data_IF_903891074269
#
_entry.id   IF_903891074269
#
_cell.length_a   1.000
_cell.length_b   1.000
_cell.length_c   1.000
_cell.angle_alpha   90.00
_cell.angle_beta   90.00
_cell.angle_gamma   90.00
#
_symmetry.space_group_name_H-M   'P 1'
#
loop_
_entity.id
_entity.type
_entity.pdbx_description
1 polymer ?
#
# COMPACT_ATOMS: atom_id res chain seq x y z
N UNK A 1 -20.75 -4.97 60.24
CA UNK A 1 -20.79 -6.33 59.34
C UNK A 1 -21.19 -6.17 58.12
N UNK A 2 -22.08 -5.41 57.87
CA UNK A 2 -23.21 -4.83 56.87
C UNK A 2 -22.77 -4.04 55.81
N UNK A 3 -21.52 -3.13 56.60
CA UNK A 3 -20.98 -1.91 55.81
C UNK A 3 -19.71 -2.07 55.17
N UNK A 4 -18.78 -3.47 55.57
CA UNK A 4 -17.80 -3.68 55.35
C UNK A 4 -18.00 -4.67 53.76
N UNK A 5 -18.84 -5.24 54.13
CA UNK A 5 -19.76 -6.27 53.11
C UNK A 5 -19.92 -5.24 51.54
N UNK A 6 -20.37 -4.08 51.97
CA UNK A 6 -20.70 -2.98 50.59
C UNK A 6 -19.43 -2.48 50.17
N UNK A 7 -18.17 -2.31 50.95
CA UNK A 7 -17.10 -2.32 50.75
C UNK A 7 -16.83 -2.98 49.45
N UNK A 8 -16.47 -4.27 50.18
CA UNK A 8 -16.20 -5.17 49.11
C UNK A 8 -16.89 -5.43 47.83
N UNK A 9 -18.05 -5.28 47.98
CA UNK A 9 -19.04 -5.31 46.39
C UNK A 9 -18.35 -4.18 45.46
N UNK A 10 -18.52 -2.97 46.26
CA UNK A 10 -17.67 -1.51 45.51
C UNK A 10 -16.41 -1.83 45.31
N UNK A 11 -15.20 -2.43 45.76
CA UNK A 11 -14.07 -2.73 45.44
C UNK A 11 -13.96 -4.08 44.45
N UNK A 12 -14.47 -5.07 44.09
CA UNK A 12 -14.96 -6.02 43.36
C UNK A 12 -15.82 -5.98 42.24
N UNK A 13 -16.51 -4.75 42.03
CA UNK A 13 -17.60 -4.64 41.06
C UNK A 13 -16.94 -3.47 39.73
N UNK A 14 -16.13 -3.08 39.57
CA UNK A 14 -15.74 -2.67 38.18
C UNK A 14 -14.59 -3.56 37.28
N UNK A 15 -14.39 -5.04 37.15
CA UNK A 15 -13.86 -4.89 35.97
C UNK A 15 -14.85 -5.14 34.96
N UNK A 16 -14.94 -3.87 34.33
CA UNK A 16 -15.77 -3.57 32.67
C UNK A 16 -14.40 -4.84 31.97
N UNK A 17 -14.49 -5.68 31.94
CA UNK A 17 -13.66 -6.36 30.83
C UNK A 17 -14.65 -5.80 29.33
N UNK A 18 -14.02 -4.60 28.78
CA UNK A 18 -13.63 -4.19 27.57
C UNK A 18 -13.35 -5.99 26.65
N UNK A 19 -14.10 -6.72 26.49
CA UNK A 19 -13.98 -8.19 25.51
C UNK A 19 -13.68 -7.08 24.53
N UNK A 20 -12.16 -7.00 23.68
CA UNK A 20 -12.03 -6.72 22.84
C UNK A 20 -12.06 -7.71 21.72
N UNK A 21 -13.70 -7.35 20.90
CA UNK A 21 -14.25 -8.39 20.45
C UNK A 21 -13.42 -8.15 19.07
N UNK A 22 -13.21 -9.21 18.34
CA UNK A 22 -12.82 -9.23 16.84
C UNK A 22 -14.02 -9.25 16.24
N UNK A 23 -14.36 -8.41 15.51
CA UNK A 23 -14.70 -7.72 13.65
C UNK A 23 -14.37 -8.47 12.89
N UNK A 24 -15.04 -9.34 11.43
CA UNK A 24 -14.54 -9.53 10.41
C UNK A 24 -16.05 -8.93 9.49
N UNK A 25 -15.39 -8.68 8.58
CA UNK A 25 -16.46 -7.64 7.59
C UNK A 25 -16.31 -8.39 6.08
N UNK A 26 -17.14 -7.89 5.06
CA UNK A 26 -16.73 -8.42 3.77
C UNK A 26 -17.36 -7.28 2.91
N UNK A 27 -16.86 -6.74 2.22
CA UNK A 27 -17.36 -5.15 1.61
C UNK A 27 -17.60 -5.96 -0.08
N UNK A 28 -18.73 -5.44 -0.61
CA UNK A 28 -19.46 -6.39 -1.51
C UNK A 28 -19.76 -4.92 -2.55
N UNK A 29 -19.39 -4.94 -3.90
CA UNK A 29 -20.32 -4.32 -4.70
C UNK A 29 -22.41 -4.47 -4.79
N UNK A 30 -23.03 -4.00 -4.93
CA UNK A 30 -24.13 -4.02 -4.40
C UNK A 30 -24.68 -4.73 -5.47
N UNK A 31 -24.18 -4.67 -6.99
CA UNK A 31 -24.97 -4.77 -8.26
C UNK A 31 -24.52 -6.24 -8.60
N UNK A 32 -22.99 -6.46 -8.77
CA UNK A 32 -22.93 -7.78 -9.21
C UNK A 32 -22.27 -8.72 -8.52
N UNK A 33 -21.96 -8.52 -6.88
CA UNK A 33 -22.18 -9.11 -5.61
C UNK A 33 -20.48 -9.81 -5.43
N UNK A 34 -19.55 -8.70 -6.33
CA UNK A 34 -18.50 -9.29 -6.32
C UNK A 34 -17.80 -8.55 -4.77
N UNK A 35 -16.80 -9.17 -4.48
CA UNK A 35 -15.79 -8.47 -3.40
C UNK A 35 -14.94 -7.48 -3.82
N UNK A 36 -15.01 -6.34 -3.19
CA UNK A 36 -14.26 -4.94 -3.14
C UNK A 36 -12.59 -4.94 -2.35
N UNK A 37 -11.82 -5.29 -2.84
CA UNK A 37 -10.43 -5.28 -3.09
C UNK A 37 -9.93 -4.12 -2.64
N UNK A 38 -9.16 -3.75 -1.56
CA UNK A 38 -8.69 -2.22 -0.91
C UNK A 38 -9.75 -1.15 -0.70
N UNK A 39 -10.82 -1.47 -0.38
CA UNK A 39 -11.71 -0.83 0.06
C UNK A 39 -11.08 -0.28 1.93
N UNK A 40 -11.34 1.08 1.87
CA UNK A 40 -10.98 1.23 3.09
C UNK A 40 -11.69 1.63 4.50
N UNK A 41 -11.49 0.68 5.49
CA UNK A 41 -12.21 1.31 6.64
C UNK A 41 -11.62 1.89 7.70
N UNK A 42 -12.25 2.96 8.07
CA UNK A 42 -11.90 4.07 9.01
C UNK A 42 -12.27 3.73 10.17
N UNK A 43 -11.90 3.09 11.79
CA UNK A 43 -12.33 3.35 12.57
C UNK A 43 -13.05 4.76 13.09
N UNK A 44 -13.85 5.16 13.13
CA UNK A 44 -13.86 7.03 13.60
C UNK A 44 -13.53 7.52 14.59
N UNK A 45 -13.11 6.50 15.62
CA UNK A 45 -13.23 7.30 16.84
C UNK A 45 -11.41 7.46 17.41
N UNK A 46 -10.58 5.74 16.41
CA UNK A 46 -9.37 5.68 16.58
C UNK A 46 -8.76 6.15 15.45
N UNK A 47 -9.08 6.71 14.62
CA UNK A 47 -8.89 7.08 13.14
C UNK A 47 -7.84 5.56 12.59
N UNK A 48 -7.63 4.70 13.11
CA UNK A 48 -6.99 3.54 12.60
C UNK A 48 -7.81 3.20 11.14
N UNK A 49 -7.49 2.79 10.37
CA UNK A 49 -6.97 2.77 8.68
C UNK A 49 -7.06 1.21 8.48
N UNK A 50 -7.56 0.79 7.83
CA UNK A 50 -8.14 -1.08 7.30
C UNK A 50 -8.12 -0.75 6.06
N UNK A 51 -7.56 -1.80 5.11
CA UNK A 51 -7.73 -2.36 4.28
C UNK A 51 -8.34 -3.57 3.90
N UNK A 52 -9.63 -4.04 3.09
CA UNK A 52 -9.86 -5.39 2.37
C UNK A 52 -8.27 -5.85 2.11
N UNK A 53 -8.78 -7.07 1.69
CA UNK A 53 -7.99 -7.59 0.91
C UNK A 53 -8.55 -8.26 -0.14
N UNK A 54 -7.98 -9.48 -1.72
CA UNK A 54 -8.84 -9.80 -2.35
C UNK A 54 -10.21 -10.14 -2.56
N UNK A 55 -10.60 -10.91 -0.95
CA UNK A 55 -11.74 -11.64 -0.88
C UNK A 55 -12.88 -10.41 -0.34
N UNK A 56 -12.36 -9.25 -0.38
CA UNK A 56 -13.02 -7.87 0.39
C UNK A 56 -13.00 -8.04 1.50
N UNK A 57 -12.58 -8.87 2.18
CA UNK A 57 -12.56 -9.10 3.91
C UNK A 57 -11.60 -8.23 4.96
N UNK A 58 -12.06 -7.88 5.24
CA UNK A 58 -11.15 -7.20 6.53
C UNK A 58 -11.28 -7.76 7.88
N UNK A 59 -10.56 -7.51 8.85
CA UNK A 59 -10.67 -8.03 10.78
C UNK A 59 -9.87 -6.82 11.17
N UNK A 60 -10.72 -6.34 12.29
CA UNK A 60 -10.46 -5.06 13.50
C UNK A 60 -11.13 -5.57 14.78
N UNK A 61 -10.70 -4.66 15.81
CA UNK A 61 -11.04 -4.59 17.23
C UNK A 61 -11.42 -3.13 16.98
N UNK A 62 -12.85 -3.78 17.77
CA UNK A 62 -13.74 -2.16 18.51
C UNK A 62 -13.24 -1.64 19.71
N UNK A 63 -12.32 -0.79 20.26
CA UNK A 63 -12.53 -0.43 21.70
C UNK A 63 -13.33 0.44 21.50
N UNK A 64 -14.74 -0.21 22.26
CA UNK A 64 -15.73 0.70 22.55
C UNK A 64 -17.10 0.72 21.71
N UNK A 65 -18.06 1.59 21.11
CA UNK A 65 -19.13 2.00 20.49
C UNK A 65 -18.32 3.02 19.51
N UNK A 66 -17.25 2.52 18.40
CA UNK A 66 -17.58 3.65 17.40
C UNK A 66 -17.40 2.91 15.91
N UNK A 67 -18.14 4.00 15.66
CA UNK A 67 -19.03 3.41 14.26
C UNK A 67 -17.68 3.52 12.99
N UNK A 68 -17.52 3.16 12.09
CA UNK A 68 -16.95 2.53 11.02
C UNK A 68 -17.18 3.91 9.52
N UNK A 69 -16.31 4.26 8.49
CA UNK A 69 -16.66 4.71 7.55
C UNK A 69 -15.92 3.50 6.75
N UNK A 70 -16.34 3.25 5.62
CA UNK A 70 -15.90 2.99 4.38
C UNK A 70 -16.27 3.65 3.14
N UNK A 71 -14.99 3.24 2.38
CA UNK A 71 -14.82 4.53 1.36
C UNK A 71 -13.93 3.42 0.20
N UNK A 72 -14.16 3.69 -0.87
CA UNK A 72 -13.27 3.22 -2.30
C UNK A 72 -13.42 4.23 -3.23
N UNK A 73 -12.74 4.51 -4.14
CA UNK A 73 -12.41 5.33 -5.49
C UNK A 73 -13.79 5.36 -5.95
N UNK A 74 -14.33 4.69 -6.52
CA UNK A 74 -15.40 4.41 -7.58
C UNK A 74 -17.05 4.25 -6.82
N UNK A 75 -16.81 4.00 -5.63
CA UNK A 75 -18.17 3.98 -4.21
C UNK A 75 -18.57 5.15 -3.57
N UNK A 76 -19.84 4.77 -3.42
CA UNK A 76 -20.15 5.74 -2.33
C UNK A 76 -19.83 5.74 -0.81
N UNK A 77 -19.25 6.13 0.07
CA UNK A 77 -18.70 5.90 1.09
C UNK A 77 -20.04 5.89 2.05
N UNK A 78 -19.60 4.99 3.04
CA UNK A 78 -20.96 4.41 3.43
C UNK A 78 -20.20 4.34 5.70
N UNK A 79 -21.12 4.99 6.18
CA UNK A 79 -20.92 5.08 7.48
C UNK A 79 -21.73 4.00 8.42
N UNK A 80 -21.27 2.74 9.09
CA UNK A 80 -21.74 2.24 9.92
C UNK A 80 -21.71 2.23 11.07
N UNK A 81 -23.35 2.18 11.78
CA UNK A 81 -23.16 2.42 12.96
C UNK A 81 -22.64 0.78 13.84
N UNK A 82 -21.66 1.06 14.97
CA UNK A 82 -21.42 0.02 15.97
C UNK A 82 -22.17 -0.98 15.70
N UNK A 83 -23.41 -0.30 16.58
CA UNK A 83 -24.48 -1.37 16.96
C UNK A 83 -25.02 -1.80 16.26
N UNK A 84 -24.61 -2.10 14.43
CA UNK A 84 -25.12 -2.53 13.41
C UNK A 84 -24.22 -3.68 13.17
N UNK A 85 -23.14 -3.52 13.88
CA UNK A 85 -22.01 -4.31 13.23
C UNK A 85 -22.17 -6.32 14.00
N UNK A 86 -22.28 -7.07 13.74
CA UNK A 86 -22.50 -8.40 13.66
C UNK A 86 -20.99 -8.76 14.01
N UNK A 87 -20.87 -10.34 14.99
CA UNK A 87 -20.00 -10.78 14.93
C UNK A 87 -19.74 -11.73 13.77
N UNK A 88 -18.59 -11.45 13.32
CA UNK A 88 -18.13 -12.60 12.11
C UNK A 88 -18.93 -12.85 10.61
N UNK A 89 -18.16 -11.92 9.78
CA UNK A 89 -18.79 -11.99 8.53
C UNK A 89 -19.81 -10.98 8.00
N UNK A 90 -19.59 -9.56 8.26
CA UNK A 90 -20.74 -8.89 7.86
C UNK A 90 -20.67 -8.47 6.77
N UNK A 91 -21.24 -8.42 5.72
CA UNK A 91 -21.50 -8.44 4.63
C UNK A 91 -21.82 -7.10 4.56
N UNK A 92 -21.17 -5.43 4.13
CA UNK A 92 -21.52 -4.41 3.45
C UNK A 92 -21.46 -4.61 1.79
N UNK A 93 -22.60 -3.52 1.57
CA UNK A 93 -22.97 -3.25 0.49
C UNK A 93 -22.57 -1.87 -0.20
N UNK A 94 -21.11 -1.49 -0.69
CA UNK A 94 -21.48 -0.24 -1.81
C UNK A 94 -21.93 -0.10 -2.87
N UNK A 95 -22.66 0.98 -3.20
CA UNK A 95 -23.14 1.29 -4.78
C UNK A 95 -22.22 1.96 -5.27
N UNK A 96 -21.84 1.64 -6.42
CA UNK A 96 -21.04 2.61 -7.08
C UNK A 96 -21.61 3.44 -7.53
N UNK A 97 -20.41 4.68 -7.93
CA UNK A 97 -20.63 5.85 -8.31
C UNK A 97 -21.09 5.94 -9.86
N UNK A 98 -21.55 4.64 -10.67
CA UNK A 98 -21.35 4.74 -11.97
C UNK A 98 -21.66 5.29 -13.02
N UNK A 99 -21.33 6.06 -14.13
CA UNK A 99 -21.34 7.10 -14.63
C UNK A 99 -21.26 6.41 -16.23
N UNK A 100 -22.45 6.50 -17.00
CA UNK A 100 -22.75 5.78 -17.82
C UNK A 100 -21.92 6.42 -19.21
N UNK A 101 -20.73 7.34 -18.97
CA UNK A 101 -20.20 8.12 -19.93
C UNK A 101 -18.29 7.92 -20.33
N UNK A 102 -17.72 7.57 -20.80
CA UNK A 102 -16.77 7.16 -21.21
C UNK A 102 -16.57 8.14 -22.52
N UNK A 103 -16.29 9.65 -21.54
CA UNK A 103 -15.87 10.79 -22.59
C UNK A 103 -14.64 10.88 -22.76
N UNK A 104 -13.90 10.82 -24.34
CA UNK A 104 -12.43 11.54 -24.55
C UNK A 104 -12.62 13.13 -24.02
N UNK A 105 -11.58 13.81 -23.05
CA UNK A 105 -11.46 14.89 -22.80
C UNK A 105 -10.31 15.76 -23.77
N UNK A 106 -11.07 16.71 -24.61
CA UNK A 106 -10.17 17.46 -25.36
C UNK A 106 -10.14 18.40 -24.66
N UNK A 107 -9.08 18.67 -24.83
CA UNK A 107 -8.07 19.99 -24.15
C UNK A 107 -7.12 20.66 -24.91
N UNK A 108 -7.37 22.09 -24.55
CA UNK A 108 -6.16 22.59 -25.45
C UNK A 108 -5.02 22.48 -25.06
N UNK A 109 -5.02 21.69 -23.72
CA UNK A 109 -3.45 21.70 -23.55
C UNK A 109 -3.20 20.38 -23.51
N UNK A 110 -1.65 20.10 -23.98
CA UNK A 110 -1.10 18.67 -23.85
C UNK A 110 -1.40 17.77 -22.48
N UNK A 111 -1.77 16.76 -22.51
CA UNK A 111 -1.62 15.62 -21.27
C UNK A 111 -0.74 15.66 -20.78
N UNK A 112 0.78 15.98 -21.33
CA UNK A 112 2.06 15.78 -20.74
C UNK A 112 2.09 16.83 -19.59
N UNK A 113 1.76 18.55 -19.73
CA UNK A 113 1.49 19.18 -19.53
C UNK A 113 0.45 19.37 -18.06
N UNK A 114 -0.28 18.91 -18.36
CA UNK A 114 -1.79 18.39 -17.21
C UNK A 114 -0.83 17.21 -16.42
N UNK A 115 -0.34 16.13 -16.86
CA UNK A 115 0.49 15.47 -15.82
C UNK A 115 1.70 16.11 -14.99
N UNK A 116 2.35 17.04 -15.61
CA UNK A 116 3.31 17.78 -14.51
C UNK A 116 2.77 18.88 -13.54
N UNK A 117 1.11 19.20 -13.84
CA UNK A 117 0.70 19.96 -12.79
C UNK A 117 0.61 19.24 -11.52
N UNK A 118 -0.69 17.68 -11.67
CA UNK A 118 -0.91 16.82 -11.17
C UNK A 118 -0.11 16.34 -10.17
N UNK A 119 1.05 16.13 -10.79
CA UNK A 119 2.77 15.62 -9.86
C UNK A 119 3.36 16.33 -9.15
N UNK A 120 3.37 17.83 -9.61
CA UNK A 120 3.63 18.98 -8.70
C UNK A 120 3.29 19.29 -7.88
N UNK A 121 1.60 19.80 -7.97
CA UNK A 121 0.56 20.05 -6.98
C UNK A 121 0.98 18.61 -5.55
N UNK A 122 0.57 17.47 -6.58
CA UNK A 122 0.90 16.50 -5.58
C UNK A 122 1.96 16.32 -4.65
N UNK A 123 3.55 16.41 -4.77
CA UNK A 123 4.50 16.13 -4.69
C UNK A 123 4.68 17.26 -3.46
N UNK A 124 3.68 18.77 -3.97
CA UNK A 124 4.28 19.81 -2.95
C UNK A 124 2.82 19.73 -1.40
N UNK A 125 1.75 18.93 -1.57
CA UNK A 125 1.01 18.12 -0.97
C UNK A 125 1.48 17.70 0.18
N UNK A 126 2.44 16.40 -0.41
CA UNK A 126 3.19 15.15 0.22
C UNK A 126 4.23 15.90 0.76
N UNK A 127 4.82 16.95 0.57
CA UNK A 127 5.81 17.36 1.02
C UNK A 127 5.76 18.34 2.31
N UNK A 128 4.71 18.14 2.94
CA UNK A 128 4.13 18.51 4.55
C UNK A 128 4.82 17.61 5.44
N UNK A 129 4.43 17.83 6.87
CA UNK A 129 5.74 17.30 8.17
C UNK A 129 4.93 16.78 8.24
N UNK A 130 4.35 15.28 8.66
CA UNK A 130 3.28 14.24 9.08
C UNK A 130 4.37 12.84 9.42
N UNK A 131 3.44 12.41 9.99
CA UNK A 131 3.70 10.83 9.96
C UNK A 131 3.07 9.82 9.72
N UNK A 132 3.26 8.77 9.43
CA UNK A 132 2.62 7.22 8.66
C UNK A 132 3.00 6.49 9.80
N UNK A 133 1.92 5.74 10.37
CA UNK A 133 1.69 4.62 10.97
C UNK A 133 1.57 3.35 9.74
N UNK A 134 2.63 2.50 9.21
CA UNK A 134 2.37 1.64 8.16
C UNK A 134 2.33 0.29 8.47
N UNK A 135 1.34 -0.74 8.24
CA UNK A 135 1.73 -2.03 8.00
C UNK A 135 2.51 -2.44 6.99
N UNK A 136 4.03 -3.06 6.97
CA UNK A 136 4.86 -3.32 5.86
C UNK A 136 4.50 -4.97 5.75
N UNK A 137 4.49 -5.74 4.12
CA UNK A 137 4.74 -6.83 4.22
C UNK A 137 5.37 -7.18 2.80
N UNK A 138 5.81 -8.02 3.02
CA UNK A 138 6.69 -8.64 1.91
C UNK A 138 6.92 -10.33 1.92
N UNK A 139 6.89 -11.00 0.57
CA UNK A 139 6.86 -11.70 0.38
C UNK A 139 8.39 -12.24 -0.83
N UNK A 140 8.93 -12.91 -0.28
CA UNK A 140 10.45 -13.48 -1.19
C UNK A 140 10.14 -14.60 -2.10
N UNK A 141 10.38 -14.81 -3.52
CA UNK A 141 10.61 -16.22 -4.02
C UNK A 141 11.88 -16.44 -4.49
N UNK A 142 12.35 -17.37 -4.70
CA UNK A 142 13.36 -18.13 -5.43
C UNK A 142 13.01 -19.33 -5.98
N UNK A 143 13.15 -19.31 -7.46
CA UNK A 143 13.28 -20.26 -8.38
C UNK A 143 11.94 -20.78 -7.99
N UNK A 144 10.81 -19.68 -7.84
CA UNK A 144 9.25 -20.06 -7.89
C UNK A 144 8.59 -20.50 -6.87
N UNK A 145 9.80 -20.73 -5.83
CA UNK A 145 9.39 -21.09 -4.31
C UNK A 145 9.31 -20.11 -3.64
N UNK A 146 8.36 -19.72 -2.55
CA UNK A 146 8.83 -18.66 -1.37
C UNK A 146 9.61 -19.27 -0.48
N UNK A 147 10.47 -18.37 -0.35
CA UNK A 147 11.51 -18.81 0.09
C UNK A 147 12.01 -17.80 1.83
N UNK A 148 11.34 -16.40 1.52
CA UNK A 148 11.39 -15.35 2.81
C UNK A 148 10.19 -14.71 2.25
N UNK A 149 9.89 -14.06 4.06
CA UNK A 149 8.36 -13.66 4.56
C UNK A 149 9.08 -12.45 5.53
N UNK A 150 8.66 -11.44 5.48
CA UNK A 150 8.59 -10.59 6.46
C UNK A 150 7.68 -9.36 6.61
N UNK A 151 6.66 -9.13 8.33
CA UNK A 151 6.27 -8.01 7.87
C UNK A 151 6.51 -7.44 9.20
N UNK A 152 5.94 -6.17 9.41
CA UNK A 152 5.99 -4.97 10.62
C UNK A 152 5.58 -4.07 10.34
N UNK A 153 5.27 -3.50 11.53
CA UNK A 153 4.77 -2.41 12.25
C UNK A 153 5.83 -1.29 11.86
N UNK A 154 5.81 -0.29 11.35
CA UNK A 154 6.99 0.78 11.14
C UNK A 154 6.39 2.52 11.33
N UNK A 155 7.20 3.10 11.73
CA UNK A 155 6.55 4.63 12.04
C UNK A 155 7.01 5.08 10.48
N UNK A 156 6.83 6.18 9.90
CA UNK A 156 7.57 6.77 9.01
C UNK A 156 7.59 8.25 9.35
N UNK A 157 8.46 9.11 9.48
CA UNK A 157 8.22 10.75 10.01
C UNK A 157 9.01 11.14 8.60
N UNK A 158 7.86 12.08 7.83
CA UNK A 158 8.38 12.70 6.65
C UNK A 158 8.37 14.15 7.30
N UNK A 159 9.94 14.80 6.94
CA UNK A 159 10.05 16.22 7.18
C UNK A 159 10.56 16.84 5.68
N UNK A 160 9.55 17.97 5.51
CA UNK A 160 9.87 18.37 4.26
C UNK A 160 10.24 19.93 3.92
N UNK A 161 11.00 20.06 2.75
CA UNK A 161 11.24 21.73 2.21
C UNK A 161 10.39 22.48 1.32
N UNK A 162 8.95 21.91 1.34
CA UNK A 162 8.22 22.45 0.01
C UNK A 162 8.50 21.73 -1.49
N UNK A 163 9.89 21.03 -1.88
CA UNK A 163 10.19 20.53 -3.11
C UNK A 163 10.48 18.93 -2.73
N UNK A 164 10.87 18.54 -1.68
CA UNK A 164 11.10 17.02 -1.40
C UNK A 164 10.74 16.62 0.27
N UNK A 165 9.72 15.90 0.41
CA UNK A 165 10.02 15.36 1.57
C UNK A 165 10.98 14.33 1.82
N UNK A 166 11.70 14.23 2.76
CA UNK A 166 12.44 13.19 3.54
C UNK A 166 12.23 12.45 4.42
N UNK A 167 12.32 11.25 4.36
CA UNK A 167 12.22 10.23 5.53
C UNK A 167 12.43 9.56 6.55
N UNK A 168 12.35 9.50 7.48
CA UNK A 168 13.10 8.95 8.74
C UNK A 168 12.21 7.71 8.98
N UNK A 169 12.20 6.15 8.92
CA UNK A 169 12.11 4.80 9.31
C UNK A 169 12.38 4.49 10.87
N UNK A 170 11.42 4.52 11.65
CA UNK A 170 10.91 3.70 12.60
C UNK A 170 10.48 2.55 13.07
N UNK A 171 11.27 1.16 13.11
CA UNK A 171 10.96 -0.37 13.70
C UNK A 171 10.23 -0.66 15.00
N UNK A 172 8.63 -0.40 15.02
CA UNK A 172 7.71 -0.28 16.44
C UNK A 172 7.87 -2.15 16.90
N UNK A 173 7.74 -3.06 15.57
CA UNK A 173 7.35 -4.61 15.66
C UNK A 173 7.70 -5.24 14.56
N UNK A 174 8.62 -6.38 14.55
CA UNK A 174 8.60 -6.87 13.15
C UNK A 174 8.82 -8.00 13.57
N UNK A 175 8.81 -9.20 12.13
CA UNK A 175 8.80 -10.42 12.11
C UNK A 175 9.36 -10.80 11.11
N UNK A 176 10.00 -12.11 10.53
CA UNK A 176 10.90 -12.28 9.47
C UNK A 176 11.30 -13.82 9.64
N UNK A 177 10.37 -14.89 8.22
CA UNK A 177 10.57 -15.78 8.57
C UNK A 177 11.23 -16.54 7.12
N UNK A 178 11.86 -17.61 7.29
CA UNK A 178 12.71 -18.17 5.88
C UNK A 178 13.52 -18.90 5.92
N UNK A 179 14.13 -19.37 5.04
CA UNK A 179 15.03 -20.79 4.81
C UNK A 179 16.47 -20.36 4.56
N UNK A 180 17.36 -20.84 5.60
CA UNK A 180 18.98 -20.88 5.76
C UNK A 180 19.37 -21.33 4.66
N UNK A 181 19.34 -20.10 3.50
CA UNK A 181 19.84 -19.99 2.22
C UNK A 181 20.97 -19.45 2.15
N UNK A 182 22.10 -19.79 1.69
CA UNK A 182 23.74 -18.92 1.68
C UNK A 182 23.82 -18.26 0.11
N UNK A 183 22.97 -19.01 -0.94
CA UNK A 183 23.51 -18.55 -1.87
C UNK A 183 22.93 -17.12 -2.86
N UNK A 184 21.61 -16.29 -1.46
CA UNK A 184 21.35 -15.08 -1.96
C UNK A 184 22.04 -13.98 -1.02
N UNK A 185 22.74 -13.34 -1.02
CA UNK A 185 23.11 -11.97 -0.34
C UNK A 185 21.74 -11.04 0.22
N UNK A 186 22.23 -11.04 1.49
CA UNK A 186 20.79 -10.42 1.92
C UNK A 186 20.73 -9.02 1.31
N UNK A 187 21.43 -8.53 1.30
CA UNK A 187 20.71 -7.19 0.25
C UNK A 187 20.38 -7.64 -1.17
N UNK A 188 20.45 -8.81 -1.79
CA UNK A 188 19.50 -8.82 -2.56
C UNK A 188 17.96 -9.56 -2.23
N UNK A 189 17.64 -9.36 -0.90
CA UNK A 189 16.55 -9.69 -0.50
C UNK A 189 15.57 -8.30 -0.27
N UNK A 190 14.50 -8.28 -0.64
CA UNK A 190 13.33 -7.20 -0.30
C UNK A 190 13.75 -5.77 -0.90
N UNK A 191 12.82 -4.88 -0.78
CA UNK A 191 12.34 -3.54 -1.12
C UNK A 191 13.81 -2.69 -0.15
N UNK A 192 13.93 -1.51 -0.80
CA UNK A 192 14.92 -0.75 0.66
C UNK A 192 13.73 0.48 0.72
N UNK A 193 12.94 0.42 1.88
CA UNK A 193 12.00 0.92 2.49
C UNK A 193 11.88 2.11 2.60
N UNK A 194 13.24 2.78 3.05
CA UNK A 194 13.16 4.07 3.00
C UNK A 194 13.28 4.47 1.44
N UNK A 195 14.04 4.44 0.17
CA UNK A 195 13.98 4.44 -1.09
C UNK A 195 12.42 4.14 -1.54
N UNK A 196 11.59 3.41 -1.32
CA UNK A 196 10.34 3.04 -1.88
C UNK A 196 9.27 4.06 -1.04
N UNK A 197 9.37 4.27 -0.01
CA UNK A 197 8.62 5.44 0.99
C UNK A 197 9.02 6.65 0.12
N UNK A 198 10.45 7.26 -0.22
CA UNK A 198 10.75 8.30 -0.92
C UNK A 198 10.57 8.45 -2.24
N UNK A 199 9.83 7.60 -3.05
CA UNK A 199 9.75 7.63 -4.44
C UNK A 199 8.30 7.82 -4.38
N UNK A 200 7.10 7.44 -3.53
CA UNK A 200 5.78 7.36 -3.21
C UNK A 200 5.61 8.89 -2.92
N UNK A 201 5.98 9.50 -2.15
CA UNK A 201 6.06 10.94 -1.11
C UNK A 201 6.87 12.10 -2.56
N UNK A 202 7.86 11.50 -3.09
CA UNK A 202 8.40 12.58 -4.30
C UNK A 202 7.91 12.13 -5.63
N UNK A 203 6.99 11.07 -5.67
CA UNK A 203 6.30 10.87 -6.93
C UNK A 203 7.49 10.12 -8.17
N UNK A 204 8.50 9.81 -8.07
CA UNK A 204 9.79 9.62 -8.50
C UNK A 204 9.76 8.97 -9.61
N UNK A 205 8.20 7.75 -9.65
CA UNK A 205 8.03 6.74 -10.80
C UNK A 205 7.60 7.49 -12.20
N UNK A 206 7.34 8.61 -12.12
CA UNK A 206 6.57 9.88 -12.99
C UNK A 206 8.24 10.16 -13.74
N UNK A 207 9.10 10.33 -13.65
CA UNK A 207 10.31 11.11 -13.87
C UNK A 207 10.42 10.86 -15.46
N UNK A 208 10.48 9.73 -16.24
CA UNK A 208 10.31 9.35 -17.18
C UNK A 208 9.42 10.06 -18.32
N UNK A 209 8.10 9.97 -17.59
CA UNK A 209 7.08 11.04 -18.28
C UNK A 209 7.22 12.35 -18.23
N UNK A 210 8.13 13.00 -17.33
CA UNK A 210 8.00 14.17 -17.02
C UNK A 210 9.36 14.48 -17.87
N UNK A 211 9.97 13.77 -18.44
CA UNK A 211 11.02 14.39 -19.08
C UNK A 211 10.59 14.83 -20.98
N UNK A 212 11.46 15.48 -21.16
CA UNK A 212 11.64 15.92 -22.94
C UNK A 212 11.32 14.40 -23.74
N UNK A 213 12.17 13.89 -23.84
CA UNK A 213 11.94 12.29 -24.40
C UNK A 213 10.67 11.75 -24.21
N UNK A 214 9.50 12.00 -23.24
CA UNK A 214 8.83 11.10 -23.39
C UNK A 214 7.64 11.39 -24.26
N UNK A 215 7.57 12.79 -25.15
CA UNK A 215 6.64 12.34 -26.40
C UNK A 215 7.30 11.71 -27.23
N UNK A 216 8.25 11.39 -27.08
CA UNK A 216 9.06 10.46 -28.50
C UNK A 216 9.04 8.80 -28.27
N UNK A 217 8.59 8.88 -27.09
CA UNK A 217 8.68 7.15 -26.30
C UNK A 217 6.88 6.63 -26.30
N UNK A 218 6.14 7.79 -25.56
CA UNK A 218 4.67 7.10 -25.15
C UNK A 218 3.70 8.26 -25.86
N UNK A 219 2.81 7.11 -25.22
CA UNK A 219 1.35 7.61 -26.21
C UNK A 219 0.45 8.54 -24.99
N UNK A 220 -0.17 9.49 -24.54
CA UNK A 220 -1.14 9.59 -23.78
C UNK A 220 -2.05 10.38 -24.29
N UNK A 221 -3.17 9.58 -23.17
CA UNK A 221 -4.93 9.72 -23.62
C UNK A 221 -5.18 10.11 -22.25
N UNK A 222 -6.33 10.85 -22.48
CA UNK A 222 -6.94 11.04 -20.90
C UNK A 222 -8.49 11.18 -21.13
N UNK A 223 -9.27 10.12 -20.20
CA UNK A 223 -10.81 9.89 -20.29
C UNK A 223 -11.40 10.40 -19.01
N UNK A 224 -12.67 10.80 -18.99
CA UNK A 224 -13.04 10.88 -18.12
C UNK A 224 -13.13 9.23 -17.33
N UNK A 225 -13.27 9.42 -15.98
CA UNK A 225 -13.35 7.73 -15.07
C UNK A 225 -14.52 7.44 -15.56
N UNK A 226 -14.94 5.97 -15.49
CA UNK A 226 -15.97 5.53 -16.02
C UNK A 226 -17.21 5.09 -14.97
N UNK A 227 -16.53 5.12 -13.55
CA UNK A 227 -17.47 4.73 -12.13
C UNK A 227 -17.21 5.95 -11.25
N UNK A 228 -16.51 7.05 -11.96
CA UNK A 228 -16.34 8.26 -11.02
C UNK A 228 -16.45 9.63 -11.86
N UNK A 229 -17.23 10.36 -11.52
CA UNK A 229 -17.61 11.63 -12.80
C UNK A 229 -16.61 12.71 -12.11
N UNK A 230 -16.43 12.65 -10.83
CA UNK A 230 -15.36 13.92 -10.37
C UNK A 230 -14.04 13.56 -10.78
N UNK A 231 -13.52 12.37 -11.60
CA UNK A 231 -11.96 11.80 -11.08
C UNK A 231 -11.90 11.66 -13.06
N UNK A 232 -10.44 11.85 -13.52
CA UNK A 232 -9.76 11.75 -14.87
C UNK A 232 -8.81 10.22 -14.70
N UNK A 233 -8.67 9.88 -16.10
CA UNK A 233 -7.60 8.72 -16.05
C UNK A 233 -6.82 9.11 -16.91
N UNK A 234 -6.01 9.37 -16.68
CA UNK A 234 -4.55 9.35 -17.84
C UNK A 234 -4.19 7.90 -17.94
N UNK A 235 -4.04 7.93 -19.35
CA UNK A 235 -3.45 6.29 -19.96
C UNK A 235 -2.07 6.93 -20.34
N UNK A 236 -0.68 6.46 -20.09
CA UNK A 236 0.40 6.17 -20.99
C UNK A 236 1.10 5.05 -21.74
N UNK A 237 1.52 5.20 -22.85
CA UNK A 237 1.51 3.79 -23.41
C UNK A 237 2.87 4.20 -23.87
N UNK A 238 3.70 2.75 -24.16
CA UNK A 238 5.02 2.80 -24.67
C UNK A 238 4.62 2.50 -26.12
N UNK A 239 5.19 3.80 -27.13
CA UNK A 239 5.12 3.28 -28.41
C UNK A 239 5.76 2.13 -28.72
N UNK A 240 5.37 1.86 -29.92
CA UNK A 240 6.18 0.66 -30.58
C UNK A 240 7.53 0.82 -30.73
N UNK A 241 7.89 1.81 -31.35
CA UNK A 241 9.06 2.45 -31.56
C UNK A 241 9.83 2.73 -30.75
N UNK A 242 9.63 2.88 -29.66
CA UNK A 242 10.27 3.15 -28.52
C UNK A 242 11.03 2.00 -28.30
N UNK A 243 12.78 2.70 -27.37
CA UNK A 243 13.97 1.73 -27.51
C UNK A 243 14.41 1.51 -26.20
N UNK A 244 13.74 2.43 -24.91
CA UNK A 244 13.74 2.35 -23.56
C UNK A 244 12.42 2.19 -23.05
N UNK A 245 11.39 2.89 -23.30
CA UNK A 245 10.37 2.53 -22.84
C UNK A 245 9.28 1.61 -22.48
N UNK A 246 9.06 1.09 -21.63
CA UNK A 246 8.36 -0.47 -20.84
C UNK A 246 7.46 -0.57 -19.99
N UNK A 247 7.34 0.41 -19.73
CA UNK A 247 6.27 0.95 -18.61
C UNK A 247 4.85 1.57 -19.40
N UNK A 248 3.73 1.04 -18.84
CA UNK A 248 2.65 1.54 -18.96
C UNK A 248 2.15 1.90 -17.74
N UNK A 249 1.14 3.21 -17.84
CA UNK A 249 0.75 3.99 -16.75
C UNK A 249 -0.62 4.21 -16.79
N UNK A 250 -1.37 4.12 -15.48
CA UNK A 250 -2.58 4.49 -15.47
C UNK A 250 -2.84 5.29 -14.18
N UNK A 251 -3.02 6.69 -14.29
CA UNK A 251 -3.03 7.91 -13.13
C UNK A 251 -4.49 7.97 -13.19
N UNK A 252 -4.89 8.13 -11.87
CA UNK A 252 -6.44 8.62 -11.56
C UNK A 252 -6.32 9.90 -10.82
N UNK A 253 -6.71 10.47 -11.30
CA UNK A 253 -6.34 12.32 -9.84
C UNK A 253 -7.62 13.00 -10.47
N UNK A 254 -7.81 13.95 -9.77
CA UNK A 254 -8.83 14.78 -10.01
C UNK A 254 -8.74 15.99 -10.28
N UNK A 255 -9.24 16.45 -11.20
CA UNK A 255 -8.83 17.41 -12.17
C UNK A 255 -9.04 18.86 -11.41
N UNK A 256 -10.21 19.09 -10.37
CA UNK A 256 -10.19 20.48 -10.03
C UNK A 256 -8.87 20.32 -9.00
N UNK A 257 -8.84 19.90 -8.02
CA UNK A 257 -7.85 19.74 -7.26
C UNK A 257 -6.56 19.43 -7.28
N UNK A 258 -5.99 18.90 -8.80
CA UNK A 258 -5.02 18.64 -9.45
C UNK A 258 -3.95 17.68 -8.27
N UNK A 259 -4.68 16.43 -8.30
CA UNK A 259 -3.98 15.81 -6.88
C UNK A 259 -4.22 14.09 -7.58
N UNK A 260 -3.24 13.51 -7.62
CA UNK A 260 -3.32 11.97 -8.12
C UNK A 260 -4.19 11.06 -6.86
N UNK A 261 -4.84 10.28 -7.24
CA UNK A 261 -5.82 9.53 -6.31
C UNK A 261 -5.41 8.32 -6.29
N UNK A 262 -4.60 7.59 -7.38
CA UNK A 262 -4.42 6.43 -7.48
C UNK A 262 -3.35 5.92 -8.81
N UNK A 263 -2.07 5.62 -9.08
CA UNK A 263 -1.53 5.34 -10.07
C UNK A 263 -0.91 3.63 -9.89
N UNK A 264 -1.50 3.06 -11.26
CA UNK A 264 -0.56 1.84 -11.99
C UNK A 264 0.13 1.97 -12.50
N UNK A 265 1.53 1.15 -12.71
CA UNK A 265 2.42 1.24 -13.68
C UNK A 265 2.74 -0.19 -13.66
N UNK A 266 2.20 -0.61 -15.45
CA UNK A 266 2.75 -2.18 -15.55
C UNK A 266 3.55 -2.58 -16.71
N UNK A 267 4.55 -2.78 -16.30
CA UNK A 267 5.53 -3.81 -17.66
C UNK A 267 5.03 -4.56 -18.53
N UNK A 268 4.17 -4.40 -19.57
CA UNK A 268 3.59 -5.23 -20.25
C UNK A 268 5.09 -6.26 -20.83
N UNK A 269 4.61 -8.15 -20.75
CA UNK A 269 5.55 -9.18 -21.50
C UNK A 269 6.05 -8.38 -22.82
N UNK A 270 5.22 -7.86 -23.70
CA UNK A 270 5.83 -7.58 -24.90
C UNK A 270 6.92 -6.32 -24.94
N UNK A 271 6.83 -5.64 -24.13
CA UNK A 271 7.60 -4.80 -24.05
C UNK A 271 8.84 -4.85 -23.22
N UNK A 272 8.73 -6.30 -22.32
CA UNK A 272 10.23 -6.55 -21.45
C UNK A 272 10.95 -7.71 -22.19
N UNK A 273 9.98 -8.33 -22.91
CA UNK A 273 11.00 -9.56 -24.22
C UNK A 273 12.35 -7.94 -25.77
N UNK A 274 11.20 -6.74 -25.71
CA UNK A 274 12.45 -5.98 -26.27
C UNK A 274 13.66 -5.49 -25.85
N UNK A 275 13.72 -5.93 -24.83
CA UNK A 275 15.40 -5.69 -23.98
C UNK A 275 15.91 -6.68 -24.19
N UNK A 276 17.29 -6.07 -24.41
CA UNK A 276 18.67 -6.72 -24.49
C UNK A 276 18.66 -7.96 -22.90
N UNK A 277 18.69 -9.39 -23.24
CA UNK A 277 19.22 -9.90 -22.55
C UNK A 277 20.19 -9.95 -21.80
N UNK A 278 20.60 -8.97 -20.39
CA UNK A 278 22.05 -8.83 -20.30
C UNK A 278 22.86 -10.24 -19.52
N UNK A 279 24.30 -10.51 -19.65
CA UNK A 279 24.58 -12.16 -19.71
C UNK A 279 25.88 -11.28 -18.13
N UNK A 280 26.49 -10.16 -18.15
CA UNK A 280 27.31 -9.84 -17.22
C UNK A 280 26.87 -10.74 -15.88
N UNK A 281 27.67 -11.40 -14.81
CA UNK A 281 27.64 -11.44 -13.50
C UNK A 281 26.85 -10.52 -12.84
N UNK A 282 26.06 -10.71 -12.09
CA UNK A 282 25.21 -9.59 -11.10
C UNK A 282 24.10 -8.59 -11.77
N UNK A 283 23.81 -9.36 -12.73
CA UNK A 283 23.19 -8.20 -13.96
C UNK A 283 21.37 -8.86 -13.58
N UNK A 284 20.68 -8.08 -13.65
CA UNK A 284 19.36 -8.54 -13.61
C UNK A 284 18.70 -8.38 -14.60
N UNK A 285 17.86 -9.11 -14.92
CA UNK A 285 16.58 -8.87 -16.36
C UNK A 285 15.39 -8.88 -15.74
N UNK A 286 14.72 -7.91 -15.75
CA UNK A 286 13.76 -8.12 -15.17
C UNK A 286 12.47 -8.84 -16.30
N UNK A 287 11.87 -9.74 -15.55
CA UNK A 287 10.87 -10.63 -15.96
C UNK A 287 8.96 -10.04 -15.37
N UNK A 288 8.99 -9.10 -15.10
CA UNK A 288 7.65 -8.27 -14.11
C UNK A 288 8.10 -7.49 -13.47
N UNK A 289 7.31 -6.21 -14.20
CA UNK A 289 7.35 -4.93 -12.87
C UNK A 289 6.33 -4.20 -13.03
N UNK A 290 5.53 -4.47 -11.60
CA UNK A 290 4.29 -3.72 -11.24
C UNK A 290 4.34 -3.14 -9.91
N UNK A 291 3.46 -1.92 -10.01
CA UNK A 291 3.30 -0.79 -8.70
C UNK A 291 2.04 -0.36 -9.31
N UNK A 292 0.98 -0.44 -7.74
CA UNK A 292 -0.38 0.18 -7.69
C UNK A 292 0.13 0.77 -6.52
N UNK A 293 -0.09 2.41 -6.55
CA UNK A 293 -0.12 3.08 -5.52
C UNK A 293 -1.39 4.04 -5.09
N UNK A 294 -1.94 4.25 -3.83
CA UNK A 294 -3.15 4.59 -3.96
C UNK A 294 -3.02 5.88 -3.09
N UNK A 295 -3.78 6.91 -2.47
CA UNK A 295 -3.45 8.39 -2.01
C UNK A 295 -4.93 8.42 -1.23
N UNK A 296 -4.79 9.10 0.01
CA UNK A 296 -5.83 9.88 0.74
C UNK A 296 -6.19 11.53 1.03
N UNK A 297 -7.27 11.66 0.32
CA UNK A 297 -7.16 13.01 0.74
C UNK A 297 -8.30 13.36 1.52
N UNK A 298 -8.03 14.04 2.35
CA UNK A 298 -9.56 13.84 3.41
C UNK A 298 -9.71 15.21 3.72
N UNK A 299 -9.75 16.47 2.45
CA UNK A 299 -9.93 17.46 2.80
C UNK A 299 -8.93 18.60 2.97
N UNK A 300 -8.15 17.89 4.23
CA UNK A 300 -6.63 18.87 4.57
C UNK A 300 -5.83 17.98 4.69
N UNK A 301 -6.02 16.43 4.29
CA UNK A 301 -4.19 16.04 4.56
C UNK A 301 -4.85 15.19 3.22
N UNK A 302 -3.14 14.74 3.06
CA UNK A 302 -2.98 14.33 1.65
C UNK A 302 -1.66 13.41 1.86
N UNK A 303 -1.93 11.81 1.83
CA UNK A 303 -0.85 11.15 2.05
C UNK A 303 -0.94 9.96 1.46
N UNK A 304 0.01 8.46 1.58
CA UNK A 304 0.45 7.77 1.27
C UNK A 304 -0.60 6.99 1.64
N UNK A 305 -1.89 6.07 1.03
CA UNK A 305 -2.55 5.23 1.75
C UNK A 305 -1.88 3.66 1.50
N UNK A 306 -1.89 3.61 0.37
CA UNK A 306 -1.22 1.76 0.06
C UNK A 306 -0.57 1.87 -0.57
N UNK A 307 0.41 0.89 -0.88
CA UNK A 307 0.94 0.72 -2.33
C UNK A 307 1.03 -1.19 -2.28
N UNK A 308 1.10 -1.49 -3.49
CA UNK A 308 1.75 -2.83 -3.59
C UNK A 308 2.15 -2.89 -5.16
N UNK A 309 3.75 -3.28 -4.86
CA UNK A 309 4.92 -3.48 -5.63
C UNK A 309 4.77 -5.28 -5.99
N UNK A 310 5.45 -5.51 -7.22
CA UNK A 310 5.47 -6.65 -7.27
C UNK A 310 6.83 -6.10 -8.48
N UNK A 311 8.30 -6.70 -8.25
CA UNK A 311 9.37 -6.97 -9.33
C UNK A 311 9.96 -8.25 -9.14
N UNK A 312 9.90 -9.11 -10.61
CA UNK A 312 10.52 -10.41 -10.95
C UNK A 312 11.67 -10.14 -11.86
N UNK A 313 12.63 -10.45 -11.39
CA UNK A 313 13.45 -10.86 -12.19
C UNK A 313 14.83 -12.31 -12.13
N UNK A 314 15.84 -12.28 -13.37
CA UNK A 314 16.61 -13.31 -13.44
C UNK A 314 17.71 -12.73 -12.91
N UNK A 315 18.53 -13.55 -12.19
CA UNK A 315 19.80 -13.09 -11.63
C UNK A 315 20.90 -13.67 -12.73
N UNK A 316 21.80 -13.38 -13.03
CA UNK A 316 22.95 -13.70 -13.53
C UNK A 316 23.98 -13.87 -12.54
N UNK A 317 24.19 -15.38 -11.86
CA UNK A 317 25.73 -15.18 -11.45
C UNK A 317 26.16 -16.15 -11.83
N UNK A 318 27.67 -16.56 -11.33
CA UNK A 318 29.29 -17.18 -12.39
C UNK A 318 28.26 -18.48 -12.60
N UNK A 319 27.70 -19.36 -11.96
CA UNK A 319 27.66 -20.89 -12.54
C UNK A 319 26.13 -21.37 -12.56
N UNK A 320 25.03 -20.24 -12.12
CA UNK A 320 23.65 -20.69 -12.30
C UNK A 320 22.95 -19.14 -12.93
N UNK A 321 21.54 -19.29 -13.06
CA UNK A 321 20.60 -18.61 -12.94
C UNK A 321 19.73 -18.54 -11.76
N UNK A 322 19.80 -17.23 -11.04
CA UNK A 322 18.25 -17.60 -10.19
C UNK A 322 17.48 -16.72 -10.56
N UNK A 323 15.99 -17.05 -10.38
CA UNK A 323 14.41 -16.15 -10.56
C UNK A 323 14.31 -15.93 -9.22
N UNK A 324 14.15 -14.41 -9.13
CA UNK A 324 14.15 -13.55 -7.88
C UNK A 324 12.47 -12.85 -8.32
N UNK A 325 11.71 -13.47 -7.45
CA UNK A 325 10.01 -12.60 -7.62
C UNK A 325 10.02 -11.64 -5.67
N UNK A 326 9.68 -10.58 -6.34
CA UNK A 326 9.71 -9.57 -4.61
C UNK A 326 8.29 -8.98 -4.50
N UNK A 327 7.31 -9.65 -3.87
CA UNK A 327 6.01 -8.75 -3.65
C UNK A 327 6.49 -7.94 -2.12
N UNK A 328 5.90 -6.44 -2.37
CA UNK A 328 5.51 -5.80 -1.17
C UNK A 328 4.33 -4.90 -1.35
N UNK A 329 3.66 -5.37 0.01
CA UNK A 329 2.72 -4.41 0.57
C UNK A 329 2.74 -3.37 1.61
N UNK A 330 2.77 -2.17 1.37
CA UNK A 330 2.11 -0.86 2.24
C UNK A 330 0.83 -0.67 2.29
N UNK A 331 0.69 -0.45 3.54
CA UNK A 331 -0.75 -0.26 4.45
C UNK A 331 -0.51 0.59 5.76
N UNK A 332 -1.23 1.99 5.05
CA UNK A 332 -0.88 3.29 6.43
C UNK A 332 -2.49 2.57 7.02
N UNK A 333 -1.84 2.72 8.37
CA UNK A 333 -2.92 2.09 9.28
C UNK A 333 -3.52 3.39 10.35
N UNK A 334 -2.33 4.56 9.95
CA UNK A 334 -2.44 5.95 11.31
C UNK A 334 -1.91 6.88 10.33
N UNK A 335 -2.46 8.26 10.38
CA UNK A 335 -1.80 9.37 10.33
C UNK A 335 -2.28 10.39 11.05
N UNK A 336 -0.98 11.59 10.87
CA UNK A 336 -0.79 12.28 12.48
C UNK A 336 0.34 13.29 11.67
N UNK A 337 -0.06 14.63 12.06
CA UNK A 337 0.74 16.05 11.45
C UNK A 337 1.75 16.42 12.76
N UNK A 338 1.72 15.37 14.31
CA UNK A 338 2.81 15.84 14.88
C UNK A 338 4.07 14.73 14.80
N UNK A 339 4.93 15.35 14.49
CA UNK A 339 6.40 14.38 14.64
C UNK A 339 6.80 13.83 15.72
N UNK A 340 7.74 12.21 15.40
CA UNK A 340 7.95 11.81 16.92
C UNK A 340 9.09 13.03 17.52
N UNK A 341 9.73 12.52 19.00
CA UNK A 341 11.09 12.48 19.35
C UNK A 341 11.87 11.51 19.25
N UNK A 342 12.91 11.40 18.59
CA UNK A 342 14.05 9.82 18.80
C UNK A 342 15.33 9.79 19.00
N UNK A 343 15.98 9.01 18.97
CA UNK A 343 17.29 9.20 19.18
C UNK A 343 17.90 8.68 17.29
N UNK A 344 19.13 8.98 17.11
CA UNK A 344 20.02 8.68 15.79
C UNK A 344 19.61 7.05 15.68
N UNK A 345 19.84 6.81 16.92
CA UNK A 345 20.44 5.32 17.12
C UNK A 345 18.98 4.24 16.95
N UNK A 346 17.87 5.16 16.47
CA UNK A 346 15.95 4.08 16.84
C UNK A 346 16.04 4.14 15.60
N UNK A 347 16.81 5.11 14.44
CA UNK A 347 16.44 5.09 13.13
C UNK A 347 16.83 3.67 12.14
N UNK A 348 15.96 2.98 11.87
CA UNK A 348 16.19 1.88 10.90
C UNK A 348 16.62 2.49 9.45
N UNK A 349 18.37 2.00 9.59
CA UNK A 349 19.04 1.91 8.21
C UNK A 349 19.40 1.17 7.18
N UNK A 350 18.80 -0.32 7.36
CA UNK A 350 19.00 -1.29 6.62
C UNK A 350 17.99 -1.36 5.42
N UNK A 351 18.00 -2.27 4.94
CA UNK A 351 17.60 -2.01 3.45
C UNK A 351 15.50 -2.71 3.65
N UNK A 352 15.71 -3.90 4.10
CA UNK A 352 14.48 -4.65 4.06
C UNK A 352 14.21 -4.92 6.13
N UNK A 353 13.34 -5.33 6.31
CA UNK A 353 13.18 -5.76 7.71
C UNK A 353 13.58 -7.26 7.88
N UNK A 354 13.93 -7.99 6.98
CA UNK A 354 14.55 -9.57 6.90
C UNK A 354 15.92 -9.21 7.42
N UNK A 355 16.43 -7.91 7.63
CA UNK A 355 18.20 -8.20 8.19
C UNK A 355 17.70 -7.56 9.71
N UNK A 356 16.36 -7.40 10.20
CA UNK A 356 16.12 -7.07 11.30
C UNK A 356 15.82 -8.59 11.93
N UNK A 357 16.40 -8.23 13.40
CA UNK A 357 15.87 -9.71 14.40
C UNK A 357 14.50 -9.36 14.93
N UNK A 358 13.58 -10.53 15.19
CA UNK A 358 12.20 -10.60 15.45
C UNK A 358 12.12 -9.37 17.06
N UNK A 359 11.07 -9.01 16.33
CA UNK A 359 10.60 -8.16 17.61
C UNK A 359 9.05 -7.97 17.65
N UNK A 360 8.79 -8.97 18.38
CA UNK A 360 6.80 -9.05 18.38
C UNK A 360 6.64 -8.89 19.77
N UNK A 361 5.74 -7.76 19.67
CA UNK A 361 5.04 -7.64 20.81
C UNK A 361 3.14 -7.86 21.22
N UNK A 362 2.82 -8.04 20.24
CA UNK A 362 1.50 -8.19 20.04
C UNK A 362 1.05 -9.15 18.52
N UNK A 363 0.25 -9.95 18.46
CA UNK A 363 -0.39 -10.24 17.24
C UNK A 363 -0.69 -9.30 16.05
N UNK A 364 0.27 -8.31 16.30
CA UNK A 364 -0.04 -7.02 15.16
C UNK A 364 -0.60 -7.65 14.03
N UNK A 365 -0.40 -8.71 12.89
CA UNK A 365 -0.90 -8.72 12.10
C UNK A 365 -2.28 -9.05 11.41
N UNK A 366 -2.87 -9.78 12.50
CA UNK A 366 -4.98 -9.82 12.63
C UNK A 366 -5.46 -8.88 12.71
N UNK A 367 -4.84 -7.79 12.94
CA UNK A 367 -5.18 -6.42 13.35
C UNK A 367 -4.91 -5.50 12.60
N UNK A 368 -3.92 -5.34 11.91
CA UNK A 368 -2.92 -4.19 11.71
C UNK A 368 -3.46 -3.84 9.66
N UNK A 369 -3.73 -3.61 9.15
CA UNK A 369 -4.02 -2.49 7.73
C UNK A 369 -4.61 -3.65 6.95
N UNK A 370 -3.77 -4.64 6.67
CA UNK A 370 -3.82 -5.60 5.67
C UNK A 370 -4.27 -7.30 6.46
N UNK A 371 -5.93 -7.76 6.19
CA UNK A 371 -5.66 -9.28 6.11
C UNK A 371 -5.27 -9.62 5.64
N UNK A 372 -4.43 -11.01 5.86
CA UNK A 372 -4.33 -11.96 5.03
C UNK A 372 -5.01 -13.17 4.38
N UNK A 373 -4.98 -13.30 3.34
CA UNK A 373 -5.67 -13.97 2.70
C UNK A 373 -5.36 -15.54 2.85
N UNK A 374 -6.03 -16.26 2.88
CA UNK A 374 -5.72 -18.19 3.67
C UNK A 374 -4.70 -18.49 2.62
N UNK A 375 -4.46 -18.75 1.58
CA UNK A 375 -3.16 -18.81 0.77
C UNK A 375 -1.96 -18.02 1.06
N UNK A 376 -1.57 -16.51 1.67
CA UNK A 376 -0.53 -15.83 2.48
C UNK A 376 -0.63 -16.25 3.43
N UNK A 377 -1.63 -16.91 4.84
CA UNK A 377 -0.96 -17.70 5.95
C UNK A 377 -0.58 -18.96 5.54
N UNK A 378 -1.64 -19.51 4.85
CA UNK A 378 0.03 -21.10 4.63
C UNK A 378 0.62 -21.39 4.11
N UNK A 379 1.45 -20.06 3.57
CA UNK A 379 2.97 -19.55 2.60
C UNK A 379 3.44 -19.14 4.19
N UNK A 380 2.99 -18.13 4.83
CA UNK A 380 3.61 -17.62 6.13
C UNK A 380 3.61 -19.14 6.91
N UNK A 381 3.32 -19.92 7.77
CA UNK A 381 2.97 -21.04 8.11
C UNK A 381 4.19 -21.59 7.67
N UNK A 382 3.99 -22.22 6.35
CA UNK A 382 5.49 -23.14 5.78
C UNK A 382 6.93 -23.04 6.30
N UNK A 383 6.97 -21.49 6.10
CA UNK A 383 8.36 -20.43 6.48
C UNK A 383 8.79 -20.46 7.86
N UNK A 384 7.88 -20.43 8.59
CA UNK A 384 7.63 -20.25 10.39
C UNK A 384 8.49 -21.72 10.85
N UNK A 385 7.80 -22.96 10.17
CA UNK A 385 8.67 -24.04 10.82
C UNK A 385 10.35 -24.61 10.27
N UNK A 386 10.65 -23.31 9.27
CA UNK A 386 11.83 -23.36 8.54
C UNK A 386 13.52 -22.42 9.08
N UNK A 387 12.55 -21.66 10.16
CA UNK A 387 13.88 -21.14 11.05
C UNK A 387 14.07 -22.35 12.23
#
# INVERSE_FOLDING_TARGET
MRKIILLCIVLFGTSISAQNEEHSIIIKDIETQLPIENATIVVLKTKQILLTNKDGKAVFILNGGSNIQVSETNYESLTIRWASLKESNFVVYLSSKNNKLDEVVLSKQSPQKVLQRIVSNSVHMLAASYRLKVYVREFFMLDNQYSYYNDGLVNFQFVGNQKKAETTLLVEQNRSYGILDTDVSADLKGYNLNNIMENYSNLKYFEPLLSSKAKMEYDFIIKGHSKNKDYYVMTVTPLEKAKEAIDSFEIIYDPEKKLILEFTIDAAPKNIDKLEEKTTINSKNITRSFVKVDYRFDGKNYYLLSSNEEIAYNLILKDAVKNIQVRNSFTTTSFNKQNFTYKESDVFKEKSLFNKKNKILTNYWDISGLTATDEEKAIVSSLEFKM
#
